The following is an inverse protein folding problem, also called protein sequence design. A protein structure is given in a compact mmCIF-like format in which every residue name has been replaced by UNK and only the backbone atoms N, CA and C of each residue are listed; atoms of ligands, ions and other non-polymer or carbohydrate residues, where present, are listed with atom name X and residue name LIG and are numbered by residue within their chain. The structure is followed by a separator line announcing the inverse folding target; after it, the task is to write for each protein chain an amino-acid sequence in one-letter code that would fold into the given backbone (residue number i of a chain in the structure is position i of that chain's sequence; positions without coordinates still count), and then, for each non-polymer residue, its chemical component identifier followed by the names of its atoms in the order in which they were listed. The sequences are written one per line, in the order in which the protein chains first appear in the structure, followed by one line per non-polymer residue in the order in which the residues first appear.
data_IF_396931030495
#
_entry.id   IF_396931030495
#
_cell.length_a   1.000
_cell.length_b   1.000
_cell.length_c   1.000
_cell.angle_alpha   90.00
_cell.angle_beta   90.00
_cell.angle_gamma   90.00
#
_symmetry.space_group_name_H-M   'P 1'
#
loop_
_entity.id
_entity.type
_entity.pdbx_description
1 polymer ?
#
# COMPACT_ATOMS: atom_id res chain seq x y z
N UNK A 1 1.03 29.08 16.31
CA UNK A 1 0.96 27.74 15.67
C UNK A 1 0.88 27.27 14.84
N UNK A 2 1.33 26.42 13.90
CA UNK A 2 0.63 26.28 12.78
C UNK A 2 0.39 24.43 13.22
N UNK A 3 -1.10 23.99 12.67
CA UNK A 3 -1.54 22.76 12.56
C UNK A 3 -1.11 22.16 12.28
N UNK A 4 -0.87 20.66 12.95
CA UNK A 4 -0.58 19.73 12.39
C UNK A 4 -1.12 19.17 11.16
N UNK A 5 -0.36 18.63 10.27
CA UNK A 5 -0.85 17.88 8.80
C UNK A 5 -1.50 16.20 9.61
N UNK A 6 -2.45 16.24 8.94
CA UNK A 6 -3.38 14.91 9.52
C UNK A 6 -2.66 13.89 8.82
N UNK A 7 -2.44 12.75 9.48
CA UNK A 7 -2.22 11.63 9.20
C UNK A 7 -1.32 11.12 10.25
N UNK A 8 -0.55 9.98 10.44
CA UNK A 8 0.88 9.23 11.13
C UNK A 8 1.66 8.93 10.70
N UNK A 9 2.86 8.71 11.63
CA UNK A 9 4.04 8.36 10.69
C UNK A 9 4.17 6.77 10.77
N UNK A 10 3.34 6.07 11.15
CA UNK A 10 3.44 5.13 11.15
C UNK A 10 1.84 4.03 11.38
N UNK A 11 2.32 3.19 10.38
CA UNK A 11 0.97 2.49 10.17
C UNK A 11 0.95 0.76 9.65
N UNK A 12 0.19 0.03 9.93
CA UNK A 12 0.10 -1.32 9.63
C UNK A 12 -0.90 -2.00 9.31
N UNK A 13 -0.59 -2.93 7.98
CA UNK A 13 -2.23 -3.26 7.22
C UNK A 13 -1.87 -5.01 7.29
N UNK A 14 -2.64 -5.36 7.61
CA UNK A 14 -2.78 -7.44 7.78
C UNK A 14 -2.94 -7.94 7.37
N UNK A 15 -3.72 -7.58 5.91
CA UNK A 15 -4.42 -8.63 5.01
C UNK A 15 -3.91 -7.80 3.84
N UNK A 16 -2.82 -8.10 2.89
CA UNK A 16 -2.93 -8.08 1.66
C UNK A 16 -2.39 -9.76 0.91
N UNK A 17 -2.74 -9.76 -0.31
CA UNK A 17 -2.62 -10.27 -1.21
C UNK A 17 -2.82 -10.08 -2.21
N UNK A 18 -1.63 -10.48 -3.58
CA UNK A 18 -1.55 -10.31 -4.96
C UNK A 18 -1.50 -11.40 -5.88
N UNK A 19 -2.82 -11.81 -6.10
CA UNK A 19 -2.72 -13.33 -6.82
C UNK A 19 -2.29 -13.26 -8.25
N UNK A 20 -1.88 -14.44 -8.81
CA UNK A 20 -1.05 -14.45 -9.62
C UNK A 20 -2.12 -14.80 -10.95
N UNK A 21 -3.69 -14.96 -10.71
CA UNK A 21 -4.55 -14.65 -11.83
C UNK A 21 -5.39 -14.07 -11.56
N UNK A 22 -5.95 -13.32 -12.56
CA UNK A 22 -6.82 -12.45 -12.44
C UNK A 22 -7.96 -13.10 -13.49
N UNK A 23 -9.24 -13.19 -13.59
CA UNK A 23 -10.25 -13.33 -14.58
C UNK A 23 -10.35 -12.57 -16.20
N UNK A 24 -9.73 -11.64 -15.42
CA UNK A 24 -9.95 -10.22 -16.72
C UNK A 24 -8.54 -10.31 -17.37
N UNK A 25 -8.36 -9.99 -19.18
CA UNK A 25 -7.52 -10.25 -19.86
C UNK A 25 -6.59 -8.52 -19.57
N UNK A 26 -7.51 -7.43 -19.34
CA UNK A 26 -7.34 -6.35 -19.52
C UNK A 26 -6.92 -5.60 -18.11
N UNK A 27 -5.67 -4.88 -17.90
CA UNK A 27 -5.42 -4.19 -16.56
C UNK A 27 -6.22 -3.89 -15.63
N UNK A 28 -7.60 -3.08 -16.22
CA UNK A 28 -8.83 -2.99 -15.32
C UNK A 28 -9.17 -4.31 -15.16
N UNK A 29 -9.23 -5.08 -15.33
CA UNK A 29 -10.04 -5.97 -14.69
C UNK A 29 -9.05 -7.52 -14.02
N UNK A 30 -7.86 -6.78 -13.58
CA UNK A 30 -6.65 -8.18 -12.91
C UNK A 30 -7.28 -7.54 -11.18
N UNK A 31 -6.86 -7.98 -10.60
CA UNK A 31 -7.41 -8.43 -9.00
C UNK A 31 -5.80 -7.38 -8.77
N UNK A 32 -5.89 -6.68 -7.53
CA UNK A 32 -5.29 -5.46 -7.01
C UNK A 32 -5.06 -5.38 -5.65
N UNK A 33 -4.23 -4.92 -4.76
CA UNK A 33 -3.64 -4.05 -3.62
C UNK A 33 -3.56 -3.03 -4.47
N UNK A 34 -4.39 -1.75 -3.74
CA UNK A 34 -3.70 -0.56 -3.72
C UNK A 34 -3.67 0.13 -2.46
N UNK A 35 -2.39 0.96 -2.40
CA UNK A 35 -2.33 1.87 -1.65
C UNK A 35 -2.32 3.31 -1.64
N UNK A 36 -2.84 4.11 -1.15
CA UNK A 36 -3.38 5.66 -1.30
C UNK A 36 -2.44 6.08 -0.26
N UNK A 37 -1.62 6.69 -0.40
CA UNK A 37 -0.69 8.00 0.26
C UNK A 37 -1.07 9.21 0.28
N UNK A 38 -1.74 9.64 1.01
CA UNK A 38 -2.18 11.35 1.09
C UNK A 38 -1.04 12.13 1.95
N UNK A 39 -0.01 13.00 1.28
CA UNK A 39 0.63 14.04 2.05
C UNK A 39 -0.10 15.16 2.20
N UNK A 40 -0.54 16.10 3.43
CA UNK A 40 -1.30 16.99 3.78
C UNK A 40 -0.42 18.21 3.79
N UNK A 41 1.14 17.70 4.40
CA UNK A 41 1.92 18.64 5.00
C UNK A 41 2.22 19.55 3.98
N UNK A 42 3.48 20.41 4.55
CA UNK A 42 3.87 21.54 3.67
C UNK A 42 5.64 20.88 3.02
N UNK A 43 5.60 19.38 3.84
CA UNK A 43 6.98 19.12 3.30
C UNK A 43 6.66 17.46 2.75
N UNK A 44 7.99 17.47 1.77
CA UNK A 44 8.27 16.06 1.39
C UNK A 44 8.22 14.71 2.18
N UNK A 45 7.21 14.07 1.75
CA UNK A 45 7.22 12.87 2.63
C UNK A 45 8.06 11.78 2.20
N UNK A 46 8.84 11.40 2.87
CA UNK A 46 9.99 10.07 2.52
C UNK A 46 9.56 9.00 3.12
N UNK A 47 8.40 8.01 2.75
CA UNK A 47 7.87 6.50 3.17
C UNK A 47 8.82 5.57 3.06
N UNK A 48 8.79 4.50 4.04
CA UNK A 48 9.67 3.28 3.81
C UNK A 48 8.27 2.27 4.08
N UNK A 49 8.37 1.62 3.09
CA UNK A 49 7.29 0.15 3.29
C UNK A 49 8.46 -1.11 3.47
N UNK A 50 7.79 -1.98 4.58
CA UNK A 50 8.01 -2.77 5.12
C UNK A 50 7.17 -4.43 4.03
N UNK A 51 7.45 -5.61 3.92
CA UNK A 51 6.21 -6.55 3.38
C UNK A 51 6.54 -7.63 4.19
N UNK A 52 5.88 -8.12 5.02
CA UNK A 52 5.83 -9.39 6.18
C UNK A 52 5.13 -10.15 5.48
N UNK A 53 5.41 -11.50 5.01
CA UNK A 53 5.10 -12.69 5.06
C UNK A 53 4.67 -13.38 6.07
N UNK A 54 3.58 -14.73 5.74
CA UNK A 54 3.54 -15.23 6.69
C UNK A 54 4.54 -16.35 7.77
N UNK A 55 5.63 -16.98 5.90
CA UNK A 55 6.57 -17.99 5.83
C UNK A 55 7.82 -17.31 5.34
N UNK A 56 8.19 -16.69 5.30
CA UNK A 56 9.35 -15.48 4.54
C UNK A 56 9.81 -14.29 5.89
N UNK A 57 11.31 -14.01 5.54
CA UNK A 57 11.22 -12.84 6.67
C UNK A 57 10.85 -11.56 5.75
N UNK A 58 11.13 -10.39 6.49
CA UNK A 58 10.71 -8.88 6.17
C UNK A 58 11.76 -8.68 4.86
N UNK A 59 10.66 -7.86 4.01
CA UNK A 59 11.14 -7.51 2.27
C UNK A 59 11.08 -5.95 2.45
N UNK A 60 12.08 -5.08 2.24
CA UNK A 60 12.22 -4.18 1.91
C UNK A 60 13.66 -3.34 2.81
N UNK A 61 13.58 -2.15 2.88
CA UNK A 61 12.24 -1.01 2.31
C UNK A 61 12.24 -0.65 1.50
N UNK A 62 10.91 -0.35 0.76
CA UNK A 62 10.75 -0.13 -0.43
C UNK A 62 10.57 1.36 -0.25
N UNK A 63 11.26 2.37 -1.06
CA UNK A 63 10.73 3.56 -0.80
C UNK A 63 10.42 4.36 -1.53
N UNK A 64 8.80 5.01 -0.78
CA UNK A 64 8.48 5.88 -1.77
C UNK A 64 8.23 7.84 -1.47
N UNK A 65 8.23 8.56 -2.09
CA UNK A 65 8.53 10.01 -1.75
C UNK A 65 6.94 10.16 -2.28
N UNK A 66 5.85 11.02 -1.39
CA UNK A 66 4.98 12.18 -1.90
C UNK A 66 5.56 13.21 -1.38
N UNK A 67 5.10 13.97 -2.61
CA UNK A 67 5.46 15.37 -2.63
C UNK A 67 4.29 16.39 -1.54
N UNK A 68 4.50 17.17 -1.03
CA UNK A 68 3.49 17.59 -0.04
C UNK A 68 2.58 18.12 -0.70
N UNK A 69 1.37 18.32 -0.17
CA UNK A 69 -0.18 18.68 -0.42
C UNK A 69 -0.30 17.85 -1.90
N UNK A 70 0.07 16.11 -1.86
CA UNK A 70 -0.30 15.63 -2.81
C UNK A 70 -0.83 14.00 -2.36
N UNK A 71 -1.41 13.33 -3.59
CA UNK A 71 -2.03 11.99 -3.04
C UNK A 71 -1.13 11.01 -3.69
N UNK A 72 -0.50 10.13 -3.88
CA UNK A 72 0.05 8.98 -4.14
C UNK A 72 -0.72 7.56 -4.12
N UNK A 73 -1.33 7.12 -5.61
CA UNK A 73 -1.69 5.96 -5.38
C UNK A 73 -0.89 5.15 -6.03
N UNK A 74 -0.66 3.71 -5.74
CA UNK A 74 0.38 2.80 -6.38
C UNK A 74 -0.24 1.59 -5.92
N UNK A 75 -0.24 0.68 -6.95
CA UNK A 75 -0.57 -1.19 -6.97
C UNK A 75 0.70 -1.65 -5.91
N UNK A 76 0.30 -2.46 -5.19
CA UNK A 76 1.32 -3.11 -4.66
C UNK A 76 2.07 -3.90 -5.64
N UNK A 77 1.68 -4.71 -6.27
CA UNK A 77 2.52 -5.47 -7.59
C UNK A 77 3.59 -4.78 -8.41
N UNK A 78 3.03 -3.50 -8.29
CA UNK A 78 4.60 -2.83 -8.68
C UNK A 78 5.65 -2.16 -8.46
N UNK A 79 5.64 -2.84 -6.89
CA UNK A 79 6.87 -3.13 -6.08
C UNK A 79 7.78 -3.85 -6.81
N UNK A 80 9.08 -2.87 -6.90
CA UNK A 80 10.40 -4.60 -7.84
C UNK A 80 11.40 -4.47 -6.79
N UNK A 81 11.90 -2.94 -6.50
CA UNK A 81 13.06 -3.01 -5.51
C UNK A 81 12.65 -2.75 -4.52
N UNK A 82 13.41 -3.37 -3.44
CA UNK A 82 14.66 -4.71 -3.32
C UNK A 82 14.29 -6.01 -4.28
N UNK A 83 13.07 -6.28 -4.00
CA UNK A 83 12.41 -7.60 -4.56
C UNK A 83 10.80 -7.39 -4.86
N UNK A 84 10.84 -8.17 -5.74
CA UNK A 84 8.78 -8.02 -6.58
C UNK A 84 8.37 -8.65 -5.17
N UNK A 85 7.11 -8.17 -4.93
CA UNK A 85 6.44 -8.57 -4.12
C UNK A 85 5.91 -10.08 -4.70
N UNK A 86 5.68 -11.16 -3.31
CA UNK A 86 5.43 -12.31 -4.15
C UNK A 86 3.97 -12.81 -4.43
N UNK A 87 3.57 -13.27 -5.22
CA UNK A 87 1.88 -13.42 -5.92
C UNK A 87 1.80 -14.63 -5.14
N UNK A 88 0.04 -14.70 -5.13
CA UNK A 88 -0.49 -15.54 -3.89
C UNK A 88 -0.08 -16.09 -2.51
N UNK A 89 0.68 -15.16 -1.98
CA UNK A 89 1.00 -15.35 -0.42
C UNK A 89 0.47 -14.17 0.37
N UNK A 90 0.21 -14.44 0.82
CA UNK A 90 -1.02 -13.28 1.97
C UNK A 90 0.16 -12.68 2.60
N UNK A 91 0.90 -11.44 3.08
CA UNK A 91 1.10 -10.48 3.53
C UNK A 91 0.52 -9.28 4.23
N UNK A 92 1.68 -8.90 5.09
CA UNK A 92 1.11 -7.41 6.05
C UNK A 92 2.12 -5.91 5.13
N UNK A 93 2.26 -4.98 5.53
CA UNK A 93 2.53 -3.85 5.29
C UNK A 93 2.85 -3.23 6.60
N UNK A 94 4.14 -2.43 6.97
CA UNK A 94 4.55 -1.97 8.13
C UNK A 94 4.89 -0.49 6.94
N UNK A 95 4.38 0.79 7.17
CA UNK A 95 4.75 1.85 6.67
C UNK A 95 5.29 2.28 7.94
N UNK A 96 6.31 3.58 7.15
CA UNK A 96 7.07 4.68 7.63
C UNK A 96 6.86 5.98 7.33
N UNK A 97 7.00 6.58 8.01
CA UNK A 97 7.24 8.17 6.88
C UNK A 97 7.50 9.03 7.99
N UNK A 98 8.83 10.20 7.75
CA UNK A 98 9.06 10.72 8.22
C UNK A 98 8.51 12.05 8.75
N UNK A 99 7.24 12.08 7.43
CA UNK A 99 6.03 13.17 7.84
C UNK A 99 4.77 12.32 7.56
N UNK A 100 3.73 13.36 8.68
CA UNK A 100 2.44 12.46 8.65
C UNK A 100 2.30 12.15 7.66
N UNK A 101 1.26 10.77 7.42
CA UNK A 101 1.06 10.88 5.68
C UNK A 101 -0.65 9.86 6.65
N UNK A 102 -1.73 10.26 5.73
CA UNK A 102 -2.98 9.49 5.75
C UNK A 102 -3.04 7.99 4.79
N UNK A 103 -3.18 7.13 5.31
CA UNK A 103 -3.44 5.48 4.60
C UNK A 103 -4.61 4.80 4.11
N UNK A 104 -4.62 4.73 2.89
CA UNK A 104 -6.00 3.75 2.90
C UNK A 104 -5.42 2.72 1.69
N UNK A 105 -5.98 1.40 2.16
CA UNK A 105 -5.84 0.22 1.69
C UNK A 105 -6.85 -0.14 1.15
N UNK A 106 -6.48 -0.41 -0.15
CA UNK A 106 -8.21 -0.89 -0.83
C UNK A 106 -7.12 -2.27 -1.66
N UNK A 107 -8.38 -3.16 -1.96
CA UNK A 107 -8.22 -4.70 -2.67
C UNK A 107 -9.56 -4.34 -3.78
N UNK A 108 -8.85 -5.11 -4.81
CA UNK A 108 -10.29 -5.38 -5.34
C UNK A 108 -9.90 -6.30 -6.32
N UNK A 109 -10.66 -7.34 -6.22
CA UNK A 109 -10.53 -8.97 -6.40
C UNK A 109 -11.69 -9.20 -7.65
N UNK A 110 -10.55 -9.61 -8.72
CA UNK A 110 -11.54 -10.10 -10.32
C UNK A 110 -11.58 -11.23 -10.57
N UNK A 111 -11.23 -12.07 -9.53
CA UNK A 111 -11.06 -13.71 -9.70
C UNK A 111 -12.77 -14.21 -9.58
N UNK A 112 -13.93 -13.73 -9.12
CA UNK A 112 -14.76 -13.49 -9.26
C UNK A 112 -15.79 -13.02 -10.63
N UNK A 113 -16.70 -13.57 -10.68
CA UNK A 113 -17.76 -13.16 -11.88
C UNK A 113 -17.99 -11.27 -12.02
N UNK A 114 -18.02 -10.96 -10.71
CA UNK A 114 -17.88 -9.69 -10.65
C UNK A 114 -17.07 -9.44 -9.39
N UNK A 115 -16.72 -7.58 -10.01
CA UNK A 115 -15.57 -7.65 -9.40
C UNK A 115 -16.01 -6.51 -7.98
N UNK A 116 -15.56 -7.27 -6.99
CA UNK A 116 -15.39 -6.79 -5.52
C UNK A 116 -14.66 -5.83 -5.17
N UNK A 117 -14.87 -4.66 -4.41
CA UNK A 117 -14.08 -3.78 -4.04
C UNK A 117 -13.95 -3.62 -2.62
N UNK A 118 -12.96 -4.32 -2.25
CA UNK A 118 -12.74 -4.15 -0.56
C UNK A 118 -11.91 -3.12 0.26
N UNK A 119 -12.94 -2.45 1.09
CA UNK A 119 -12.10 -1.31 1.62
C UNK A 119 -11.19 -2.06 3.00
N UNK A 120 -9.82 -1.78 3.57
CA UNK A 120 -9.41 -2.49 4.68
C UNK A 120 -8.85 -0.37 5.04
N UNK A 121 -8.72 -0.86 6.82
CA UNK A 121 -8.38 0.26 7.28
C UNK A 121 -7.21 -0.45 7.74
N UNK A 122 -6.55 0.74 7.48
CA UNK A 122 -5.07 0.38 8.45
C UNK A 122 -4.78 1.14 9.59
N UNK A 123 -4.30 0.54 10.82
CA UNK A 123 -3.66 0.74 12.06
C UNK A 123 -2.75 2.06 12.47
N UNK A 124 -2.83 2.66 12.83
CA UNK A 124 -1.75 3.82 13.15
C UNK A 124 -1.97 3.99 14.53
N UNK A 125 -0.61 4.29 15.04
CA UNK A 125 0.05 4.53 16.30
C UNK A 125 -0.36 6.25 16.71
#
# INVERSE_FOLDING_TARGET
MSPRAPGRRSWAISAGWAPARATGDEPMFSSRDQLALLNAGTELANVRMRVLYAEHGPVGPYRIGVAPRRLRNLRINDLIFPEAVRLDEAYGLLIESDQPVVVQFTRQDTRARANAGLLATAWSD
#
